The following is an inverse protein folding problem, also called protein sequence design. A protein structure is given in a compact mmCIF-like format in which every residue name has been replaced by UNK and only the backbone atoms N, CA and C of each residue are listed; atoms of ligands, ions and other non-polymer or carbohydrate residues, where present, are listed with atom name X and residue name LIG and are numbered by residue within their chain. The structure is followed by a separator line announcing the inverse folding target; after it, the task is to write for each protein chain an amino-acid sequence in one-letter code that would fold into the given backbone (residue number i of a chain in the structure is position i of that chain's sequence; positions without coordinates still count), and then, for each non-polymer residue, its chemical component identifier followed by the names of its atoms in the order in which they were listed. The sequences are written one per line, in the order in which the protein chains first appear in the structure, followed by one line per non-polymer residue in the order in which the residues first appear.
data_IF_177737263166
#
_entry.id   IF_177737263166
#
_cell.length_a   1.000
_cell.length_b   1.000
_cell.length_c   1.000
_cell.angle_alpha   90.00
_cell.angle_beta   90.00
_cell.angle_gamma   90.00
#
_symmetry.space_group_name_H-M   'P 1'
#
loop_
_entity.id
_entity.type
_entity.pdbx_description
1 polymer ?
#
# COMPACT_ATOMS: atom_id res chain seq x y z
N UNK A 1 44.34 -36.05 -59.33
CA UNK A 1 44.43 -35.10 -59.45
C UNK A 1 43.51 -33.91 -59.67
N UNK A 2 43.20 -32.73 -58.86
CA UNK A 2 43.47 -32.07 -57.51
C UNK A 2 41.68 -32.14 -57.01
N UNK A 3 41.01 -32.86 -55.88
CA UNK A 3 41.41 -32.00 -54.79
C UNK A 3 40.22 -30.32 -54.75
N UNK A 4 39.66 -30.30 -53.87
CA UNK A 4 38.78 -29.31 -53.08
C UNK A 4 38.67 -27.70 -53.08
N UNK A 5 37.97 -26.90 -53.39
CA UNK A 5 37.67 -25.93 -52.23
C UNK A 5 36.56 -26.04 -51.94
N UNK A 6 35.68 -26.15 -50.95
CA UNK A 6 34.99 -25.71 -50.12
C UNK A 6 34.29 -24.67 -49.11
N UNK A 7 33.57 -24.26 -49.84
CA UNK A 7 32.76 -23.00 -48.82
C UNK A 7 33.00 -22.65 -47.72
N UNK A 8 33.91 -21.52 -47.33
CA UNK A 8 33.79 -20.46 -46.23
C UNK A 8 33.03 -19.38 -46.10
N UNK A 9 31.97 -18.90 -45.67
CA UNK A 9 31.31 -18.02 -45.38
C UNK A 9 30.21 -18.10 -43.84
N UNK A 10 31.02 -17.80 -42.99
CA UNK A 10 30.44 -17.76 -41.93
C UNK A 10 29.76 -16.40 -41.54
N UNK A 11 28.44 -16.37 -41.35
CA UNK A 11 27.45 -15.78 -41.45
C UNK A 11 27.73 -15.27 -39.71
N UNK A 12 27.51 -14.23 -39.55
CA UNK A 12 27.63 -13.64 -37.73
C UNK A 12 26.25 -14.59 -37.27
N UNK A 13 26.55 -14.62 -36.03
CA UNK A 13 25.97 -15.38 -34.68
C UNK A 13 25.67 -13.74 -34.62
N UNK A 14 24.42 -13.13 -34.35
CA UNK A 14 24.33 -12.06 -33.43
C UNK A 14 23.92 -12.87 -31.76
N UNK A 15 24.81 -12.70 -31.25
CA UNK A 15 24.59 -12.78 -29.77
C UNK A 15 23.45 -11.79 -29.04
N UNK A 16 22.08 -12.12 -29.42
CA UNK A 16 21.27 -11.21 -28.16
C UNK A 16 21.85 -11.93 -27.09
N UNK A 17 22.24 -9.98 -26.31
CA UNK A 17 22.67 -9.72 -25.16
C UNK A 17 21.28 -10.31 -24.08
N UNK A 18 20.80 -11.08 -23.59
CA UNK A 18 20.49 -11.43 -22.39
C UNK A 18 20.37 -10.58 -21.75
N UNK A 19 19.70 -9.24 -21.53
CA UNK A 19 19.41 -8.20 -20.32
C UNK A 19 18.97 -8.90 -19.73
N UNK A 20 20.09 -8.87 -18.68
CA UNK A 20 19.38 -9.33 -17.06
C UNK A 20 18.43 -9.02 -16.81
N UNK A 21 17.35 -9.86 -16.15
CA UNK A 21 16.06 -9.85 -15.59
C UNK A 21 15.86 -8.30 -14.55
N UNK A 22 15.67 -7.72 -15.14
CA UNK A 22 16.18 -5.76 -14.17
C UNK A 22 14.65 -6.01 -13.19
N UNK A 23 13.85 -7.20 -13.02
CA UNK A 23 12.64 -7.06 -12.11
C UNK A 23 13.18 -8.04 -11.04
N UNK A 24 13.69 -7.95 -9.69
CA UNK A 24 13.83 -8.78 -9.19
C UNK A 24 12.31 -9.50 -8.46
N UNK A 25 11.75 -10.04 -8.81
CA UNK A 25 10.44 -10.57 -8.25
C UNK A 25 9.99 -11.77 -6.91
N UNK A 26 10.24 -10.65 -6.10
CA UNK A 26 9.80 -11.16 -4.95
C UNK A 26 8.06 -11.72 -4.61
N UNK A 27 7.63 -12.67 -4.56
CA UNK A 27 5.95 -12.69 -4.49
C UNK A 27 5.50 -12.42 -2.91
N UNK A 28 4.85 -11.92 -2.31
CA UNK A 28 4.66 -11.58 -1.36
C UNK A 28 4.11 -13.44 -0.52
N UNK A 29 4.59 -13.23 0.51
CA UNK A 29 3.90 -14.57 1.38
C UNK A 29 2.51 -14.45 1.42
N UNK A 30 1.52 -15.05 1.89
CA UNK A 30 0.29 -14.93 2.92
C UNK A 30 0.13 -13.91 3.88
N UNK A 31 -1.14 -12.65 4.00
CA UNK A 31 -0.63 -12.10 5.02
C UNK A 31 0.18 -10.67 4.45
N UNK A 32 1.17 -10.78 3.49
CA UNK A 32 1.77 -9.67 3.31
C UNK A 32 1.10 -9.39 2.09
N UNK A 33 1.62 -7.53 1.98
CA UNK A 33 1.44 -6.34 0.89
C UNK A 33 2.72 -5.75 0.48
N UNK A 34 2.75 -5.98 -0.56
CA UNK A 34 3.50 -4.36 -1.07
C UNK A 34 3.36 -2.97 -0.70
N UNK A 35 4.03 -3.08 0.23
CA UNK A 35 4.47 -1.52 1.04
C UNK A 35 5.93 -0.74 0.34
N UNK A 36 6.36 -1.22 -0.32
CA UNK A 36 7.67 -0.07 -0.55
C UNK A 36 7.98 -0.72 -2.46
N UNK A 37 8.03 0.37 -3.06
CA UNK A 37 8.80 -0.03 -4.31
C UNK A 37 9.91 1.15 -4.89
N UNK A 38 11.06 0.41 -5.41
CA UNK A 38 12.13 1.02 -5.55
C UNK A 38 12.33 0.99 -7.06
N UNK A 39 12.10 2.30 -7.74
CA UNK A 39 12.63 2.71 -9.27
C UNK A 39 14.33 2.74 -9.11
N UNK A 40 15.06 2.07 -9.50
CA UNK A 40 16.66 2.49 -9.43
C UNK A 40 17.12 3.28 -10.79
N UNK A 41 17.93 3.71 -10.81
CA UNK A 41 18.67 4.87 -11.58
C UNK A 41 18.77 3.82 -13.31
N UNK A 42 19.13 2.46 -13.45
CA UNK A 42 19.36 1.74 -14.33
C UNK A 42 17.89 1.03 -14.59
N UNK A 43 16.62 1.47 -14.54
CA UNK A 43 15.07 1.08 -14.43
C UNK A 43 15.02 -0.66 -13.88
N UNK A 44 15.55 -0.70 -13.39
CA UNK A 44 15.02 -2.01 -12.55
C UNK A 44 14.27 -1.44 -11.23
N UNK A 45 13.11 -2.48 -11.07
CA UNK A 45 12.51 -2.34 -10.29
C UNK A 45 12.47 -3.27 -9.16
N UNK A 46 11.82 -2.87 -7.97
CA UNK A 46 12.14 -3.88 -6.50
C UNK A 46 10.85 -3.52 -6.13
N UNK A 47 10.05 -4.51 -5.70
CA UNK A 47 8.65 -4.45 -4.70
C UNK A 47 9.24 -5.81 -3.53
N UNK A 48 8.95 -4.08 -2.18
CA UNK A 48 9.58 -5.02 -0.85
C UNK A 48 7.98 -5.56 -0.08
N UNK A 49 7.66 -6.20 0.41
CA UNK A 49 6.55 -7.15 1.19
C UNK A 49 6.61 -6.67 2.62
N UNK A 50 5.65 -5.97 3.12
CA UNK A 50 5.56 -5.97 4.33
C UNK A 50 4.66 -6.61 4.94
N UNK A 51 4.27 -7.27 6.41
CA UNK A 51 3.28 -7.68 6.79
C UNK A 51 2.05 -7.02 7.34
N UNK A 52 1.13 -7.56 6.51
CA UNK A 52 -0.32 -6.79 6.86
C UNK A 52 -1.46 -7.35 8.53
N UNK A 53 -1.51 -5.71 9.13
CA UNK A 53 -1.68 -5.68 10.71
C UNK A 53 -2.47 -6.33 10.53
N UNK A 54 -4.01 -6.28 9.63
CA UNK A 54 -5.56 -6.72 10.01
C UNK A 54 -6.23 -7.18 8.55
N UNK A 55 -6.81 -8.52 8.66
CA UNK A 55 -7.51 -9.38 7.26
C UNK A 55 -6.54 -10.06 6.80
N UNK A 56 -7.03 -10.33 5.55
CA UNK A 56 -6.59 -11.89 4.44
C UNK A 56 -5.76 -11.21 3.72
N UNK A 57 -5.17 -11.74 3.44
CA UNK A 57 -4.50 -11.55 1.98
C UNK A 57 -3.59 -12.65 1.15
N UNK A 58 -3.50 -13.15 0.04
CA UNK A 58 -2.99 -14.39 -0.73
C UNK A 58 -3.28 -15.78 -0.99
N UNK A 59 -4.77 -15.73 -0.64
CA UNK A 59 -5.60 -17.25 -0.39
C UNK A 59 -5.50 -17.39 -1.77
N UNK A 60 -5.71 -16.87 -2.73
CA UNK A 60 -5.73 -16.58 -4.31
C UNK A 60 -5.46 -15.93 -4.70
N UNK A 61 -4.53 -16.47 -6.04
CA UNK A 61 -3.77 -15.46 -6.93
C UNK A 61 -3.80 -15.75 -8.59
N UNK A 62 -3.77 -14.49 -8.48
CA UNK A 62 -3.77 -15.11 -10.36
C UNK A 62 -2.07 -14.21 -10.85
N UNK A 63 -2.12 -14.67 -11.92
CA UNK A 63 -0.80 -14.11 -12.64
C UNK A 63 -0.82 -13.80 -13.95
N UNK A 64 0.49 -12.94 -14.50
CA UNK A 64 0.28 -12.09 -15.45
C UNK A 64 -0.90 -11.57 -16.14
N UNK A 65 -1.23 -10.39 -14.90
CA UNK A 65 -2.42 -9.27 -15.24
C UNK A 65 -1.78 -8.55 -15.59
N UNK A 66 -1.98 -7.55 -16.39
CA UNK A 66 -1.78 -6.24 -16.43
C UNK A 66 -2.23 -5.07 -15.33
N UNK A 67 -3.24 -5.53 -14.90
CA UNK A 67 -3.73 -4.30 -13.66
C UNK A 67 -4.55 -5.02 -12.72
N UNK A 68 -4.57 -5.22 -11.39
CA UNK A 68 -5.29 -5.56 -10.23
C UNK A 68 -6.63 -5.00 -10.15
N UNK A 69 -7.47 -5.95 -9.65
CA UNK A 69 -9.28 -5.36 -9.59
C UNK A 69 -9.23 -4.94 -8.40
N UNK A 70 -8.60 -3.48 -8.08
CA UNK A 70 -8.56 -2.90 -6.61
C UNK A 70 -9.68 -2.95 -5.85
N UNK A 71 -11.09 -3.75 -5.95
CA UNK A 71 -11.80 -3.99 -5.22
C UNK A 71 -11.79 -5.59 -3.98
N UNK A 72 -11.08 -6.64 -5.11
CA UNK A 72 -11.13 -7.77 -5.09
C UNK A 72 -9.55 -8.20 -4.64
N UNK A 73 -9.06 -7.93 -5.67
CA UNK A 73 -7.56 -8.28 -5.24
C UNK A 73 -6.16 -6.95 -5.14
N UNK A 74 -5.35 -7.66 -5.04
CA UNK A 74 -4.17 -6.70 -4.81
C UNK A 74 -2.83 -6.86 -5.21
N UNK A 75 -1.65 -6.29 -5.40
CA UNK A 75 -0.47 -6.70 -6.13
C UNK A 75 0.39 -7.25 -5.16
N UNK A 76 0.81 -8.30 -5.80
CA UNK A 76 1.53 -9.01 -4.80
C UNK A 76 3.03 -9.38 -5.11
N UNK A 77 3.00 -9.14 -6.30
CA UNK A 77 4.27 -9.48 -6.91
C UNK A 77 4.40 -9.19 -8.76
N UNK A 78 5.64 -8.96 -9.03
CA UNK A 78 5.82 -8.68 -10.65
C UNK A 78 6.37 -9.85 -11.62
N UNK A 79 6.42 -9.20 -12.59
CA UNK A 79 7.53 -9.64 -13.51
C UNK A 79 7.18 -9.23 -14.98
N UNK A 80 8.90 -8.96 -15.72
CA UNK A 80 8.47 -8.28 -17.11
C UNK A 80 7.77 -9.06 -18.18
N UNK A 81 6.98 -8.16 -18.92
CA UNK A 81 6.49 -8.78 -19.93
C UNK A 81 7.79 -9.28 -20.77
N UNK A 82 6.85 -10.29 -22.11
CA UNK A 82 8.30 -10.85 -22.82
C UNK A 82 8.78 -9.50 -24.23
N UNK A 83 7.94 -8.58 -23.80
CA UNK A 83 8.43 -7.40 -24.24
C UNK A 83 9.51 -6.39 -23.71
N UNK A 84 9.93 -6.57 -22.69
CA UNK A 84 10.19 -5.81 -22.08
C UNK A 84 9.61 -4.12 -21.56
N UNK A 85 8.71 -4.07 -22.28
CA UNK A 85 8.50 -2.62 -21.91
C UNK A 85 7.01 -3.08 -20.80
N UNK A 86 6.82 -3.21 -20.70
CA UNK A 86 5.36 -3.79 -19.39
C UNK A 86 5.52 -4.46 -18.38
N UNK A 87 4.84 -4.35 -17.60
CA UNK A 87 4.99 -5.44 -16.13
C UNK A 87 3.89 -6.35 -16.38
N UNK A 88 4.13 -7.85 -15.95
CA UNK A 88 2.73 -8.51 -15.53
C UNK A 88 2.89 -8.60 -13.74
N UNK A 89 1.62 -8.48 -13.55
CA UNK A 89 1.23 -8.75 -11.82
C UNK A 89 1.15 -9.81 -11.74
N UNK A 90 1.41 -10.07 -10.86
CA UNK A 90 0.41 -11.67 -9.63
C UNK A 90 -0.31 -10.05 -9.02
N UNK A 91 -1.63 -10.97 -8.95
CA UNK A 91 -2.53 -10.12 -8.33
C UNK A 91 -3.52 -11.48 -7.17
N UNK A 92 -3.25 -11.36 -6.12
CA UNK A 92 -4.04 -11.87 -4.75
C UNK A 92 -5.28 -11.07 -4.23
N UNK A 93 -6.19 -12.36 -3.82
CA UNK A 93 -7.39 -12.16 -3.39
C UNK A 93 -7.02 -11.84 -2.38
N UNK A 94 -8.10 -10.02 -1.50
CA UNK A 94 -8.04 -9.88 -0.56
C UNK A 94 -8.77 -9.29 0.13
N UNK A 95 -9.20 -9.38 1.53
CA UNK A 95 -10.23 -9.11 2.53
C UNK A 95 -9.98 -8.59 3.54
N UNK A 96 -10.30 -6.91 3.56
CA UNK A 96 -10.28 -6.19 5.10
C UNK A 96 -11.55 -5.75 5.17
N UNK A 97 -12.11 -5.44 6.45
CA UNK A 97 -13.57 -4.49 7.05
C UNK A 97 -13.49 -3.57 6.00
N UNK A 98 -12.12 -2.43 6.03
CA UNK A 98 -12.61 -1.07 5.37
C UNK A 98 -11.05 -0.92 4.69
N UNK A 99 -11.33 -0.43 3.69
CA UNK A 99 -10.15 0.10 2.91
C UNK A 99 -10.75 1.86 2.19
N UNK A 100 -9.43 2.70 2.01
CA UNK A 100 -10.19 3.50 1.38
C UNK A 100 -8.82 4.05 0.40
N UNK A 101 -9.14 4.14 -0.99
CA UNK A 101 -7.94 4.89 -2.00
C UNK A 101 -7.77 6.27 -1.01
N UNK A 102 -5.91 6.67 -1.50
CA UNK A 102 -5.57 7.41 -0.73
C UNK A 102 -5.28 8.56 -1.96
N UNK A 103 -4.57 7.54 -3.17
CA UNK A 103 -4.27 7.88 -4.38
C UNK A 103 -3.01 7.74 -5.25
N UNK A 104 -2.47 8.41 -6.19
CA UNK A 104 -1.80 7.78 -6.90
C UNK A 104 -0.73 9.03 -6.99
N UNK A 105 0.65 7.86 -7.16
CA UNK A 105 1.78 8.71 -7.58
C UNK A 105 2.75 8.57 -8.47
N UNK A 106 3.68 8.90 -9.11
CA UNK A 106 4.87 8.66 -9.97
C UNK A 106 5.99 8.52 -9.14
N UNK A 107 6.87 6.86 -9.24
CA UNK A 107 7.79 7.05 -8.79
C UNK A 107 9.14 7.03 -9.61
N UNK A 108 9.98 8.02 -10.09
CA UNK A 108 10.71 8.44 -11.43
C UNK A 108 11.98 7.38 -10.80
N UNK A 109 13.12 7.21 -11.90
CA UNK A 109 14.31 6.37 -11.21
C UNK A 109 14.95 7.27 -10.75
N UNK A 110 15.93 6.57 -9.28
CA UNK A 110 16.36 6.95 -8.36
C UNK A 110 15.19 7.14 -7.26
N UNK A 111 14.29 7.06 -7.23
CA UNK A 111 13.14 7.35 -6.00
C UNK A 111 12.42 5.67 -5.65
N UNK A 112 11.86 6.08 -4.87
CA UNK A 112 11.23 4.68 -4.22
C UNK A 112 9.63 5.30 -3.47
N UNK A 113 8.42 4.76 -3.48
CA UNK A 113 7.56 4.91 -2.38
C UNK A 113 7.61 3.85 -1.27
N UNK A 114 7.20 4.71 -0.49
CA UNK A 114 7.03 3.42 1.45
C UNK A 114 5.80 3.99 1.46
N UNK A 115 4.58 2.90 1.85
CA UNK A 115 3.82 2.86 3.09
C UNK A 115 3.75 2.50 4.08
N UNK A 116 3.36 1.85 4.70
CA UNK A 116 3.30 1.52 6.26
C UNK A 116 2.19 1.84 6.80
N UNK A 117 2.43 1.68 8.22
CA UNK A 117 1.68 2.87 9.36
C UNK A 117 1.86 3.98 9.75
N UNK A 118 0.60 4.47 9.32
CA UNK A 118 -0.10 5.39 8.91
C UNK A 118 0.33 6.26 10.38
N UNK A 119 0.77 7.79 10.92
CA UNK A 119 0.49 8.54 11.65
C UNK A 119 -0.46 9.11 12.29
N UNK A 120 -0.66 8.99 13.38
CA UNK A 120 -2.45 9.24 13.80
C UNK A 120 -2.45 10.78 13.49
N UNK A 121 -1.79 11.54 12.74
CA UNK A 121 -2.04 12.94 12.63
C UNK A 121 -3.06 12.67 11.13
N UNK A 122 -2.37 12.22 10.52
CA UNK A 122 -3.01 11.67 9.09
C UNK A 122 -4.05 10.72 9.21
N UNK A 123 -4.54 10.22 9.87
CA UNK A 123 -5.56 8.38 10.08
C UNK A 123 -7.10 9.67 9.26
N UNK A 124 -7.36 8.74 8.59
CA UNK A 124 -8.83 9.20 8.12
C UNK A 124 -10.30 8.41 9.22
N UNK A 125 -9.56 7.72 9.87
CA UNK A 125 -10.56 7.14 10.90
C UNK A 125 -10.36 8.09 12.43
N UNK A 126 -11.54 7.58 13.34
CA UNK A 126 -11.08 7.89 14.34
C UNK A 126 -10.58 7.25 15.55
N UNK A 127 -10.29 5.90 15.15
CA UNK A 127 -9.87 4.97 15.90
C UNK A 127 -9.32 3.58 15.34
N UNK A 128 -8.22 2.65 16.15
CA UNK A 128 -7.98 1.90 15.01
C UNK A 128 -6.21 2.19 14.58
N UNK A 129 -5.95 1.49 14.02
CA UNK A 129 -4.34 1.37 13.02
C UNK A 129 -4.67 1.78 11.45
N UNK A 130 -4.10 2.65 10.93
CA UNK A 130 -4.00 2.63 9.32
C UNK A 130 -3.30 2.33 9.22
N UNK A 131 -2.95 1.44 7.98
CA UNK A 131 -2.01 1.34 7.34
C UNK A 131 -1.86 1.53 5.96
N UNK A 132 -1.01 1.94 5.08
CA UNK A 132 -1.03 2.32 3.43
C UNK A 132 0.01 1.23 2.74
N UNK A 133 -0.27 0.52 1.62
CA UNK A 133 0.06 -0.48 0.79
C UNK A 133 -0.19 -0.01 -0.53
N UNK A 134 0.74 -0.88 -1.33
CA UNK A 134 0.54 -0.63 -2.72
C UNK A 134 -0.20 -1.84 -3.30
N UNK A 135 -1.55 -1.05 -3.98
CA UNK A 135 -2.92 -1.83 -4.73
C UNK A 135 -2.36 -2.45 -5.92
N UNK A 136 -1.80 -1.72 -6.80
CA UNK A 136 -1.55 -1.66 -8.23
C UNK A 136 -0.42 -0.62 -8.74
N UNK A 137 0.47 -1.21 -10.38
CA UNK A 137 1.09 -0.35 -10.36
C UNK A 137 0.78 -0.31 -12.34
N UNK A 138 1.91 0.71 -12.56
CA UNK A 138 1.56 0.30 -14.22
C UNK A 138 3.03 1.04 -14.68
N UNK A 139 3.37 0.49 -15.79
CA UNK A 139 5.18 1.55 -16.30
C UNK A 139 5.15 2.48 -16.85
N UNK A 140 5.33 3.28 -16.90
CA UNK A 140 4.75 5.37 -17.27
C UNK A 140 6.01 5.75 -18.07
N UNK A 141 5.63 6.79 -18.86
CA UNK A 141 6.99 7.39 -19.43
C UNK A 141 7.57 8.21 -18.19
N UNK A 142 8.61 8.00 -17.69
CA UNK A 142 9.13 8.94 -16.56
C UNK A 142 9.47 7.42 -15.62
N UNK A 143 9.28 6.82 -15.43
CA UNK A 143 9.12 5.72 -13.92
C UNK A 143 7.66 5.03 -13.92
N UNK A 144 7.28 4.89 -12.47
CA UNK A 144 6.36 3.54 -12.26
C UNK A 144 5.09 4.52 -11.83
N UNK A 145 3.70 4.45 -12.16
CA UNK A 145 2.87 4.93 -11.44
C UNK A 145 2.40 3.79 -10.50
N UNK A 146 2.20 4.69 -9.59
CA UNK A 146 1.46 3.29 -8.01
C UNK A 146 0.25 4.23 -7.47
N UNK A 147 -0.68 2.87 -7.08
CA UNK A 147 -2.14 3.17 -7.01
C UNK A 147 -1.98 2.77 -5.31
N UNK A 148 -2.11 4.15 -4.13
CA UNK A 148 -2.21 3.08 -2.93
C UNK A 148 -3.32 3.73 -2.50
N UNK A 149 -3.47 2.24 -1.74
CA UNK A 149 -4.75 1.98 -0.44
C UNK A 149 -4.64 2.02 0.87
N UNK A 150 -5.12 2.51 1.72
CA UNK A 150 -5.24 2.07 2.80
C UNK A 150 -6.31 1.36 3.68
N UNK A 151 -5.33 0.59 4.58
CA UNK A 151 -6.61 -0.22 5.46
C UNK A 151 -6.70 0.48 6.68
N UNK A 152 -8.23 0.41 7.33
CA UNK A 152 -8.45 1.17 8.52
C UNK A 152 -8.47 -0.55 9.52
N UNK A 153 -7.98 -1.19 10.42
CA UNK A 153 -7.94 -2.35 11.03
C UNK A 153 -8.57 -1.34 12.63
N UNK A 154 -9.52 -2.65 12.67
CA UNK A 154 -10.59 -2.32 14.05
C UNK A 154 -9.32 -2.41 15.33
N UNK A 155 -9.50 -1.51 16.03
CA UNK A 155 -8.91 -2.15 17.31
C UNK A 155 -8.75 -2.92 18.13
N UNK A 156 -7.21 -3.68 18.14
CA UNK A 156 -7.60 -4.78 19.11
C UNK A 156 -8.40 -5.16 19.98
N UNK A 157 -9.37 -5.92 20.48
CA UNK A 157 -10.09 -5.65 21.72
C UNK A 157 -9.46 -6.47 22.19
N UNK A 158 -9.01 -6.12 23.82
CA UNK A 158 -8.42 -7.19 24.22
C UNK A 158 -9.35 -8.35 24.68
N UNK A 159 -8.70 -9.21 24.29
CA UNK A 159 -9.45 -10.80 24.15
C UNK A 159 -10.03 -10.85 25.66
N UNK A 160 -11.08 -10.47 26.38
CA UNK A 160 -11.61 -10.87 27.18
C UNK A 160 -11.91 -12.60 27.02
N UNK A 161 -11.09 -13.23 27.64
CA UNK A 161 -11.18 -15.06 27.32
C UNK A 161 -13.24 -15.45 27.43
N UNK A 162 -13.62 -15.13 26.01
CA UNK A 162 -14.70 -16.43 26.25
C UNK A 162 -14.31 -17.87 26.12
N UNK A 163 -14.34 -18.13 27.62
CA UNK A 163 -14.38 -19.84 28.31
C UNK A 163 -15.60 -19.87 27.48
N UNK A 164 -15.51 -20.95 27.01
CA UNK A 164 -17.02 -21.91 26.94
C UNK A 164 -17.44 -22.21 27.93
N UNK A 165 -18.48 -22.05 28.08
CA UNK A 165 -19.85 -22.84 29.34
C UNK A 165 -21.11 -22.61 29.60
N UNK A 166 -21.65 -23.66 28.60
CA UNK A 166 -22.84 -23.77 28.92
C UNK A 166 -23.08 -23.75 30.38
N UNK A 167 -24.24 -23.19 30.50
CA UNK A 167 -25.73 -23.31 31.36
C UNK A 167 -26.64 -22.46 31.33
N UNK A 168 -27.69 -23.03 31.81
CA UNK A 168 -29.33 -22.12 31.58
C UNK A 168 -29.72 -21.38 32.65
N UNK A 169 -30.48 -20.40 32.58
CA UNK A 169 -31.05 -19.24 33.24
C UNK A 169 -31.25 -19.96 34.91
N UNK A 170 -31.83 -18.34 35.80
CA UNK A 170 -32.79 -17.37 35.53
C UNK A 170 -32.06 -16.10 36.66
N UNK A 171 -32.33 -14.95 35.63
CA UNK A 171 -32.28 -13.41 36.59
C UNK A 171 -32.25 -13.38 37.64
N UNK A 172 -31.66 -12.36 37.91
CA UNK A 172 -32.73 -11.28 39.08
C UNK A 172 -32.63 -9.82 38.78
N UNK A 173 -34.28 -9.19 39.15
CA UNK A 173 -34.23 -7.68 38.32
C UNK A 173 -32.92 -6.87 39.62
N UNK A 174 -32.17 -6.18 39.03
CA UNK A 174 -32.11 -4.85 39.48
C UNK A 174 -32.16 -3.84 39.16
N UNK A 175 -33.08 -3.29 39.43
CA UNK A 175 -33.91 -2.18 39.63
C UNK A 175 -32.83 -1.16 40.58
N UNK A 176 -32.11 -0.04 39.73
CA UNK A 176 -32.02 1.28 40.59
C UNK A 176 -30.55 1.95 40.13
N UNK A 177 -30.06 0.94 38.83
CA UNK A 177 -28.72 1.81 38.42
C UNK A 177 -28.41 2.16 37.28
N UNK A 178 -29.65 1.56 36.73
CA UNK A 178 -29.39 1.97 34.81
C UNK A 178 -30.09 3.07 34.70
N UNK A 179 -31.36 2.82 35.63
CA UNK A 179 -31.90 4.43 34.69
C UNK A 179 -31.28 5.89 35.06
N UNK A 180 -30.07 5.73 36.20
CA UNK A 180 -29.42 6.78 36.36
C UNK A 180 -28.21 6.70 35.44
N UNK A 181 -27.80 5.84 34.24
CA UNK A 181 -26.61 6.07 33.82
C UNK A 181 -27.34 6.43 32.21
N UNK A 182 -28.73 6.15 32.29
CA UNK A 182 -29.19 6.52 30.63
C UNK A 182 -29.68 7.83 31.13
N UNK A 183 -30.29 8.59 32.32
CA UNK A 183 -30.47 9.75 31.97
C UNK A 183 -29.06 10.86 32.16
N UNK A 184 -27.95 10.05 32.63
CA UNK A 184 -26.57 11.26 32.67
C UNK A 184 -26.27 11.30 30.83
N UNK A 185 -26.24 9.98 30.45
CA UNK A 185 -25.97 10.07 28.79
C UNK A 185 -26.81 10.70 28.01
N UNK A 186 -28.02 10.84 28.25
CA UNK A 186 -29.19 12.19 27.72
C UNK A 186 -29.19 12.72 27.82
N UNK A 187 -28.54 13.39 29.15
CA UNK A 187 -28.26 14.95 29.35
C UNK A 187 -26.86 15.44 28.63
N UNK A 188 -25.81 14.20 28.72
CA UNK A 188 -24.81 14.54 28.04
C UNK A 188 -24.62 15.13 26.93
N UNK A 189 -25.61 13.80 25.64
CA UNK A 189 -25.99 14.49 24.52
C UNK A 189 -26.65 15.48 24.13
N UNK A 190 -27.84 15.99 24.99
CA UNK A 190 -28.76 17.32 24.51
C UNK A 190 -27.44 18.13 24.78
N UNK A 191 -26.72 18.31 25.86
CA UNK A 191 -25.59 19.72 26.20
C UNK A 191 -24.56 19.86 24.90
N UNK A 192 -23.99 18.58 24.24
CA UNK A 192 -23.15 18.26 23.12
C UNK A 192 -24.21 19.11 21.95
N UNK A 193 -25.67 19.01 21.61
CA UNK A 193 -26.17 19.09 20.58
C UNK A 193 -26.51 20.53 20.69
N UNK A 194 -26.48 21.19 22.16
CA UNK A 194 -26.40 22.59 22.26
C UNK A 194 -25.03 23.52 22.05
N UNK A 195 -24.52 23.06 21.81
CA UNK A 195 -22.82 23.39 22.14
C UNK A 195 -22.62 23.53 20.64
N UNK A 196 -23.10 22.45 19.73
CA UNK A 196 -23.16 22.80 18.11
C UNK A 196 -23.71 23.75 17.34
N UNK A 197 -25.34 24.11 17.88
CA UNK A 197 -26.18 25.38 17.60
C UNK A 197 -25.16 26.58 17.75
N UNK A 198 -24.48 26.78 18.74
CA UNK A 198 -23.92 28.49 18.47
C UNK A 198 -22.96 28.15 17.21
N UNK A 199 -22.39 27.16 17.04
CA UNK A 199 -21.14 27.39 16.33
C UNK A 199 -21.47 27.66 14.52
N UNK A 200 -22.86 27.80 14.08
CA UNK A 200 -22.79 27.72 12.93
C UNK A 200 -23.39 29.34 12.57
N UNK A 201 -23.16 30.59 13.06
CA UNK A 201 -23.24 31.54 13.11
C UNK A 201 -21.66 32.54 12.70
N UNK A 202 -20.86 31.86 12.36
CA UNK A 202 -19.44 33.19 11.66
C UNK A 202 -19.27 32.38 10.13
N UNK A 203 -19.69 33.03 9.17
CA UNK A 203 -19.40 32.93 7.77
C UNK A 203 -18.27 33.53 7.16
N UNK A 204 -17.14 32.73 6.43
CA UNK A 204 -16.20 33.49 5.37
C UNK A 204 -15.14 33.30 5.13
N UNK A 205 -14.53 33.12 4.12
CA UNK A 205 -13.36 32.76 3.70
C UNK A 205 -12.38 31.91 4.07
N UNK A 206 -11.94 30.97 3.47
CA UNK A 206 -10.46 30.79 2.99
C UNK A 206 -10.14 29.84 1.84
N UNK A 207 -9.74 30.69 0.57
CA UNK A 207 -8.89 29.92 -0.25
C UNK A 207 -8.65 28.15 -0.82
N UNK A 208 -9.75 28.14 -2.04
CA UNK A 208 -9.15 26.78 -2.64
C UNK A 208 -7.64 26.58 -2.45
N UNK A 209 -7.09 25.41 -1.84
CA UNK A 209 -6.01 24.47 -1.82
C UNK A 209 -6.55 23.56 -1.84
N UNK A 210 -5.39 23.27 -3.35
CA UNK A 210 -5.23 21.70 -3.95
C UNK A 210 -4.85 20.70 -2.66
N UNK A 211 -5.46 19.84 -2.60
CA UNK A 211 -4.99 18.71 -1.96
C UNK A 211 -3.57 18.43 -1.88
N UNK A 212 -3.16 18.62 -1.36
CA UNK A 212 -1.64 18.19 -0.91
C UNK A 212 -1.43 16.58 -0.74
N UNK A 213 -1.05 16.30 -2.31
CA UNK A 213 -1.05 14.82 -2.30
C UNK A 213 0.02 13.90 -0.65
N UNK A 214 -0.70 13.28 0.07
CA UNK A 214 -0.50 13.02 1.15
C UNK A 214 0.90 11.72 0.98
N UNK A 215 1.10 11.11 -0.02
CA UNK A 215 2.21 10.24 -0.72
C UNK A 215 3.95 10.36 -0.82
N UNK A 216 4.20 11.74 -0.29
CA UNK A 216 5.27 11.93 -0.42
C UNK A 216 6.21 12.06 1.00
N UNK A 217 6.81 10.57 1.25
CA UNK A 217 7.77 10.47 2.29
C UNK A 217 9.10 10.27 1.78
N UNK A 218 9.95 10.99 0.88
CA UNK A 218 11.45 11.58 0.37
C UNK A 218 12.60 11.56 1.50
N UNK A 219 13.04 11.05 1.36
CA UNK A 219 14.48 10.93 2.38
C UNK A 219 15.19 11.77 1.63
N UNK A 220 15.98 12.89 2.76
CA UNK A 220 16.79 13.63 2.02
C UNK A 220 17.72 12.87 1.24
N UNK A 221 18.50 13.61 -0.33
CA UNK A 221 19.49 12.88 -0.67
C UNK A 221 20.39 12.86 0.46
N UNK A 222 21.53 11.55 0.44
CA UNK A 222 22.78 11.37 1.34
C UNK A 222 23.56 13.05 0.43
N UNK A 223 23.82 13.83 0.99
CA UNK A 223 25.02 14.35 0.75
C UNK A 223 26.53 13.33 0.88
N UNK A 224 26.50 13.18 -0.04
CA UNK A 224 28.21 12.54 -1.15
C UNK A 224 28.75 14.20 -1.43
N UNK A 225 29.37 14.62 -0.39
CA UNK A 225 29.67 16.22 -0.62
C UNK A 225 30.80 16.65 0.24
N UNK A 226 32.06 15.76 0.22
CA UNK A 226 33.21 16.74 1.04
C UNK A 226 34.12 16.42 0.03
N UNK A 227 34.22 17.11 -0.77
CA UNK A 227 35.56 17.35 -1.93
C UNK A 227 36.95 16.69 -1.82
N UNK A 228 37.86 16.14 -1.87
CA UNK A 228 39.26 15.49 -1.63
C UNK A 228 39.58 15.08 -3.48
N UNK A 229 39.69 16.04 -4.26
CA UNK A 229 40.71 16.07 -5.25
C UNK A 229 40.28 17.81 -6.05
N UNK A 230 41.17 18.57 -5.46
CA UNK A 230 42.10 19.72 -6.35
C UNK A 230 43.50 19.89 -4.87
N UNK A 231 44.02 18.99 -5.02
CA UNK A 231 45.92 19.20 -5.05
C UNK A 231 46.34 19.74 -6.31
N UNK A 232 46.58 21.21 -5.78
CA UNK A 232 47.63 21.93 -6.64
C UNK A 232 47.69 23.36 -6.32
#
# INVERSE_FOLDING_TARGET
MMKSFVLLGALFVFTLAEGADKVHGTHCAPNQVINKITVYDDGAIEAECGPMPCGQAGQRCTEEQAQCRAETDIFSGMKWARNGQSLLLRCCSFNVAKKVYVGTDLVAPGEYYTGGVVAKKDHYGTSGYEYDFISNIRTEQGGVRVWVHRIMCPPKTPVSAQQTEFSVDPQPTITDGRDFAFNKRREFMLRQMAANQDAETQTVAHEEQAPVNPLQYRPPPQNEGCSRRRCR
#
